data_IF_771374057481
#
_entry.id   IF_771374057481
#
_cell.length_a   1.000
_cell.length_b   1.000
_cell.length_c   1.000
_cell.angle_alpha   90.00
_cell.angle_beta   90.00
_cell.angle_gamma   90.00
#
_symmetry.space_group_name_H-M   'P 1'
#
loop_
_entity.id
_entity.type
_entity.pdbx_description
1 polymer ?
#
# COMPACT_ATOMS: atom_id res chain seq x y z
N UNK A 1 -11.44 -11.31 0.93
CA UNK A 1 -10.65 -12.10 -0.12
C UNK A 1 -9.66 -10.84 -0.78
N UNK A 2 -8.47 -10.53 -0.89
CA UNK A 2 -7.86 -9.87 -1.87
C UNK A 2 -7.70 -10.29 -3.56
N UNK A 3 -7.38 -9.23 -4.16
CA UNK A 3 -6.94 -9.25 -5.44
C UNK A 3 -5.75 -9.00 -5.84
N UNK A 4 -4.51 -9.50 -5.51
CA UNK A 4 -3.36 -9.16 -5.82
C UNK A 4 -2.41 -8.97 -6.89
N UNK A 5 -1.12 -7.98 -6.65
CA UNK A 5 -0.28 -7.76 -8.16
C UNK A 5 0.62 -7.04 -7.45
N UNK A 6 1.80 -7.58 -7.68
CA UNK A 6 3.31 -6.87 -7.42
C UNK A 6 2.57 -5.21 -7.72
N UNK A 7 2.89 -4.43 -6.68
CA UNK A 7 2.64 -2.78 -6.32
C UNK A 7 3.61 -2.17 -7.31
N UNK A 8 4.51 -2.63 -7.34
CA UNK A 8 5.89 -1.76 -8.07
C UNK A 8 5.77 -2.68 -9.66
N UNK A 9 4.69 -2.87 -10.32
CA UNK A 9 4.77 -3.35 -11.43
C UNK A 9 3.34 -2.73 -12.29
N UNK A 10 3.39 -1.95 -12.91
CA UNK A 10 2.69 -1.29 -13.49
C UNK A 10 1.46 -1.80 -14.06
N UNK A 11 1.93 -2.72 -15.24
CA UNK A 11 1.10 -3.51 -16.10
C UNK A 11 0.71 -4.21 -15.38
N UNK A 12 1.22 -4.94 -14.28
CA UNK A 12 0.46 -6.19 -13.10
C UNK A 12 -0.80 -5.34 -12.67
N UNK A 13 -0.49 -4.24 -11.84
CA UNK A 13 -1.33 -3.12 -10.98
C UNK A 13 -2.85 -3.18 -12.21
N UNK A 14 -2.56 -3.01 -13.46
CA UNK A 14 -3.39 -2.46 -14.35
C UNK A 14 -4.51 -3.60 -15.35
N UNK A 15 -3.93 -5.03 -14.96
CA UNK A 15 -4.49 -6.23 -15.01
C UNK A 15 -5.52 -6.16 -13.43
N UNK A 16 -5.41 -5.70 -12.41
CA UNK A 16 -6.31 -5.80 -11.36
C UNK A 16 -7.44 -4.45 -11.54
N UNK A 17 -7.13 -3.53 -12.26
CA UNK A 17 -8.45 -2.58 -13.03
C UNK A 17 -9.46 -3.01 -13.66
N UNK A 18 -8.43 -4.00 -14.77
CA UNK A 18 -9.33 -4.55 -15.58
C UNK A 18 -10.17 -5.74 -15.25
N UNK A 19 -9.34 -6.66 -14.62
CA UNK A 19 -10.30 -7.69 -13.78
C UNK A 19 -11.24 -7.42 -13.18
N UNK A 20 -10.96 -6.08 -12.56
CA UNK A 20 -12.49 -5.65 -11.69
C UNK A 20 -13.43 -4.64 -12.42
N UNK A 21 -13.09 -4.20 -13.63
CA UNK A 21 -13.78 -3.32 -14.00
C UNK A 21 -13.78 -2.07 -13.38
N UNK A 22 -12.97 -1.76 -12.53
CA UNK A 22 -12.64 -0.87 -11.33
C UNK A 22 -11.89 0.44 -12.34
N UNK A 23 -12.37 1.85 -11.95
CA UNK A 23 -12.04 2.77 -12.30
C UNK A 23 -10.79 3.28 -12.12
N UNK A 24 -10.06 3.88 -12.80
CA UNK A 24 -8.02 3.80 -12.46
C UNK A 24 -8.27 4.98 -11.72
N UNK A 25 -8.70 5.62 -10.50
CA UNK A 25 -8.96 6.99 -10.21
C UNK A 25 -9.14 7.03 -8.35
N UNK A 26 -9.49 5.37 -8.47
CA UNK A 26 -9.61 4.31 -7.26
C UNK A 26 -8.37 3.73 -6.26
N UNK A 27 -7.63 4.62 -5.66
CA UNK A 27 -6.62 4.03 -5.58
C UNK A 27 -6.71 2.34 -4.61
N UNK A 28 -5.31 1.70 -4.91
CA UNK A 28 -5.10 0.03 -4.42
C UNK A 28 -4.50 0.44 -2.98
N UNK A 29 -4.72 -0.64 -2.03
CA UNK A 29 -4.13 -0.76 -0.91
C UNK A 29 -2.47 -1.54 -0.83
N UNK A 30 -1.65 -1.14 -1.30
CA UNK A 30 -0.08 -2.07 -1.18
C UNK A 30 -0.05 -2.44 0.50
N UNK A 31 -0.28 -3.58 -0.02
CA UNK A 31 0.42 -4.95 1.45
C UNK A 31 1.79 -5.26 1.52
N UNK A 32 2.35 -4.93 2.96
CA UNK A 32 3.55 -5.11 3.12
C UNK A 32 3.36 -6.56 3.97
N UNK A 33 5.17 -7.21 4.48
CA UNK A 33 5.04 -8.17 5.37
C UNK A 33 5.50 -7.41 6.21
N UNK A 34 6.82 -7.00 6.18
CA UNK A 34 7.57 -6.28 7.42
C UNK A 34 7.15 -5.27 7.81
N UNK A 35 7.25 -4.82 8.91
CA UNK A 35 6.91 -2.97 8.83
C UNK A 35 7.62 -1.76 8.22
N UNK A 36 9.38 -2.48 8.21
CA UNK A 36 9.95 -1.92 8.09
C UNK A 36 10.12 -1.26 6.17
N UNK A 37 8.96 -2.09 5.53
CA UNK A 37 9.06 -2.42 4.37
C UNK A 37 8.65 -1.17 3.78
N UNK A 38 7.73 -0.36 4.90
CA UNK A 38 7.07 1.20 4.43
C UNK A 38 7.73 1.96 3.88
N UNK A 39 9.19 1.96 4.48
CA UNK A 39 10.33 2.81 4.28
C UNK A 39 10.74 2.91 2.99
N UNK A 40 10.49 2.11 2.17
CA UNK A 40 10.70 1.85 0.63
C UNK A 40 9.72 2.60 -0.13
N UNK A 41 8.12 2.34 0.29
CA UNK A 41 7.56 3.26 -0.66
C UNK A 41 7.13 4.28 -0.41
N UNK A 42 6.87 4.77 1.12
CA UNK A 42 6.70 5.83 1.55
C UNK A 42 7.42 7.15 2.44
N UNK A 43 6.79 8.33 2.43
CA UNK A 43 8.28 9.26 3.27
C UNK A 43 7.22 10.12 4.39
N UNK A 44 7.60 10.89 4.80
CA UNK A 44 6.98 11.40 6.30
C UNK A 44 6.22 10.99 7.28
N UNK A 45 6.90 9.30 7.31
CA UNK A 45 6.48 8.98 8.54
C UNK A 45 6.68 9.65 10.01
N UNK A 46 5.85 9.78 10.54
CA UNK A 46 5.61 10.89 11.70
C UNK A 46 5.75 9.21 12.90
N UNK A 47 5.91 10.22 14.03
CA UNK A 47 6.13 9.65 15.25
C UNK A 47 4.93 8.82 15.83
N UNK A 48 3.27 9.49 15.55
CA UNK A 48 1.89 9.26 15.72
C UNK A 48 1.81 7.93 14.79
N UNK A 49 1.82 8.20 13.32
CA UNK A 49 2.11 6.53 12.36
C UNK A 49 2.75 5.80 12.92
N UNK A 50 4.34 5.61 13.94
CA UNK A 50 4.73 4.67 14.35
C UNK A 50 4.48 4.03 14.99
N UNK A 51 3.42 5.07 16.32
CA UNK A 51 2.43 4.45 17.28
C UNK A 51 1.84 3.21 17.08
N UNK A 52 0.91 3.72 15.87
CA UNK A 52 -0.08 2.85 15.19
C UNK A 52 -0.10 1.50 14.70
N UNK A 53 1.32 1.78 13.84
CA UNK A 53 1.70 0.99 13.26
C UNK A 53 2.54 -0.39 14.28
N UNK A 54 2.72 0.21 15.23
CA UNK A 54 3.64 -0.64 16.42
C UNK A 54 2.29 -1.82 17.17
N UNK A 55 1.11 -0.78 17.13
CA UNK A 55 -0.08 -1.52 18.23
C UNK A 55 -0.97 -2.09 17.02
N UNK A 56 -0.97 -1.59 16.08
CA UNK A 56 -2.17 -2.63 15.26
C UNK A 56 -1.40 -3.25 13.85
N UNK A 57 0.05 -3.28 13.47
CA UNK A 57 0.30 -3.84 12.23
C UNK A 57 1.19 -5.39 13.09
N UNK A 58 0.97 -6.27 12.63
CA UNK A 58 -0.02 -6.34 11.42
C UNK A 58 -1.45 -6.97 12.10
N UNK A 59 -2.23 -6.39 11.19
CA UNK A 59 -4.12 -6.12 11.72
C UNK A 59 -4.36 -5.55 10.82
N UNK A 60 -5.97 -4.75 10.96
CA UNK A 60 -7.32 -4.35 10.36
C UNK A 60 -6.77 -3.12 9.95
N UNK A 61 -5.28 -2.52 10.24
CA UNK A 61 -5.47 -0.87 9.99
C UNK A 61 -4.43 -0.60 8.55
N UNK A 62 -5.34 0.14 7.75
CA UNK A 62 -4.84 0.08 6.65
C UNK A 62 -4.25 2.16 6.87
N UNK A 63 -3.17 2.42 6.17
CA UNK A 63 -2.70 4.23 6.82
C UNK A 63 -2.51 4.71 5.41
N UNK A 64 -2.78 5.84 5.06
CA UNK A 64 -2.43 6.77 4.15
C UNK A 64 -1.42 7.45 4.08
N UNK A 65 -0.03 7.36 3.35
CA UNK A 65 1.04 8.25 3.35
C UNK A 65 1.64 8.97 2.05
N UNK A 66 2.68 9.90 1.98
CA UNK A 66 3.24 10.57 0.97
C UNK A 66 4.14 9.57 0.24
N UNK A 67 3.44 8.83 -1.60
CA UNK A 67 4.15 7.50 -1.53
C UNK A 67 6.07 8.43 -2.30
N UNK A 68 6.56 7.38 -2.16
CA UNK A 68 7.89 7.67 -3.27
C UNK A 68 8.15 7.77 -4.68
N UNK A 69 8.56 8.02 -5.19
CA UNK A 69 8.96 8.29 -6.90
C UNK A 69 8.96 6.40 -7.15
N UNK A 70 9.08 5.47 -6.00
CA UNK A 70 8.67 4.21 -6.62
C UNK A 70 7.32 3.38 -7.27
N UNK A 71 6.56 3.92 -6.53
CA UNK A 71 5.13 3.96 -6.43
C UNK A 71 4.50 4.59 -7.44
#
# INVERSE_FOLDING_TARGET
YGLGANALDEDAVKKIYEAKGRPSDNPLIVHICEKDEINKLATDINEKAKILMNEFWPGPLTMIFKKKEIV
#
